data_IF_986227399314
#
_entry.id   IF_986227399314
#
_cell.length_a   1.000
_cell.length_b   1.000
_cell.length_c   1.000
_cell.angle_alpha   90.00
_cell.angle_beta   90.00
_cell.angle_gamma   90.00
#
_symmetry.space_group_name_H-M   'P 1'
#
loop_
_entity.id
_entity.type
_entity.pdbx_description
1 polymer ?
#
# COMPACT_ATOMS: atom_id res chain seq x y z
N UNK A 1 -11.94 -22.85 8.27
CA UNK A 1 -10.32 -22.82 8.49
C UNK A 1 -10.08 -22.07 9.22
N UNK A 2 -8.06 -22.49 10.04
CA UNK A 2 -8.06 -20.89 10.25
C UNK A 2 -6.54 -20.74 9.42
N UNK A 3 -6.98 -19.23 9.26
CA UNK A 3 -5.76 -19.07 8.37
C UNK A 3 -5.17 -17.92 9.24
N UNK A 4 -3.66 -18.05 9.22
CA UNK A 4 -2.27 -16.90 8.84
C UNK A 4 -2.20 -15.58 8.15
N UNK A 5 -2.57 -14.81 8.15
CA UNK A 5 -2.08 -13.25 6.97
C UNK A 5 -1.04 -12.86 7.52
N UNK A 6 0.41 -12.96 7.34
CA UNK A 6 1.65 -12.39 7.60
C UNK A 6 1.88 -11.42 6.94
N UNK A 7 1.84 -10.11 7.05
CA UNK A 7 2.04 -8.52 6.63
C UNK A 7 0.93 -8.01 5.98
N UNK A 8 0.52 -6.86 6.98
CA UNK A 8 -0.90 -6.42 7.02
C UNK A 8 -0.29 -5.11 5.84
N UNK A 9 -0.19 -5.04 5.00
CA UNK A 9 -0.20 -3.95 3.67
C UNK A 9 -1.47 -3.91 3.35
N UNK A 10 -1.75 -3.44 1.80
CA UNK A 10 -2.95 -3.25 0.88
C UNK A 10 -3.11 -4.53 0.99
N UNK A 11 -2.46 -5.51 0.44
CA UNK A 11 -2.64 -7.01 -0.13
C UNK A 11 -3.03 -7.91 1.68
N UNK A 12 -2.26 -7.79 2.73
CA UNK A 12 -2.92 -8.76 3.61
C UNK A 12 -4.36 -7.87 4.16
N UNK A 13 -4.00 -6.49 4.20
CA UNK A 13 -5.57 -6.12 4.48
C UNK A 13 -6.80 -6.28 4.05
N UNK A 14 -6.49 -6.71 2.63
CA UNK A 14 -7.69 -6.94 1.75
C UNK A 14 -7.91 -8.45 1.93
N UNK A 15 -7.04 -9.09 2.06
CA UNK A 15 -7.22 -10.26 2.53
C UNK A 15 -8.52 -10.89 3.37
N UNK A 16 -7.78 -9.82 4.69
CA UNK A 16 -8.26 -9.95 5.77
C UNK A 16 -9.91 -9.64 6.07
N UNK A 17 -10.07 -8.91 5.35
CA UNK A 17 -11.38 -8.04 4.98
C UNK A 17 -12.30 -8.98 4.37
N UNK A 18 -11.53 -10.36 3.20
CA UNK A 18 -12.25 -10.74 2.22
C UNK A 18 -12.50 -12.77 3.28
N UNK A 19 -11.78 -12.59 4.06
CA UNK A 19 -11.79 -14.07 4.41
C UNK A 19 -12.28 -14.26 5.33
N UNK A 20 -12.63 -12.79 6.91
CA UNK A 20 -12.86 -12.68 8.07
C UNK A 20 -14.14 -13.41 8.50
N UNK A 21 -15.15 -13.08 7.63
CA UNK A 21 -16.53 -13.60 7.72
C UNK A 21 -16.99 -15.00 7.57
N UNK A 22 -15.96 -15.65 6.97
CA UNK A 22 -16.14 -17.07 6.21
C UNK A 22 -14.98 -18.14 7.33
N UNK A 23 -13.82 -17.49 7.42
CA UNK A 23 -12.34 -18.41 8.05
C UNK A 23 -12.43 -17.59 9.80
N UNK A 24 -11.64 -18.40 10.36
CA UNK A 24 -11.01 -17.95 11.40
C UNK A 24 -9.39 -17.15 11.28
N UNK A 25 -9.25 -16.05 11.31
CA UNK A 25 -8.38 -15.13 10.18
C UNK A 25 -7.47 -14.82 11.72
N UNK A 26 -6.29 -14.82 11.67
CA UNK A 26 -5.55 -13.75 12.16
C UNK A 26 -4.31 -13.23 11.52
N UNK A 27 -3.76 -11.65 11.76
CA UNK A 27 -2.90 -10.98 11.17
C UNK A 27 -1.61 -10.97 12.09
N UNK A 28 -0.47 -10.92 11.33
CA UNK A 28 0.68 -10.80 11.68
C UNK A 28 1.25 -9.64 11.43
N UNK A 29 1.58 -8.81 11.59
CA UNK A 29 2.69 -7.18 11.32
C UNK A 29 3.89 -7.05 12.07
N UNK A 30 5.21 -7.35 11.04
CA UNK A 30 6.35 -7.13 12.33
C UNK A 30 6.73 -5.13 12.53
N UNK A 31 5.88 -4.56 11.98
CA UNK A 31 6.24 -2.98 12.73
C UNK A 31 4.79 -2.94 13.98
N UNK A 32 5.28 -2.71 14.95
CA UNK A 32 3.95 -2.02 15.83
C UNK A 32 3.03 -1.45 15.63
N UNK A 33 2.33 -1.00 16.34
CA UNK A 33 1.11 -0.94 15.61
C UNK A 33 0.83 0.64 16.11
N UNK A 34 1.52 1.51 16.74
CA UNK A 34 1.91 2.98 16.41
C UNK A 34 2.75 2.98 15.69
N UNK A 35 4.06 1.80 14.82
CA UNK A 35 4.33 2.57 13.84
C UNK A 35 4.47 2.03 12.28
N UNK A 36 2.61 1.60 12.62
CA UNK A 36 2.21 0.73 11.32
C UNK A 36 1.92 2.27 10.02
N UNK A 37 2.98 2.01 9.06
CA UNK A 37 2.60 3.05 8.21
C UNK A 37 3.52 2.26 6.83
N UNK A 38 2.95 3.17 5.59
CA UNK A 38 3.72 2.21 4.22
C UNK A 38 4.41 3.44 3.11
N UNK A 39 5.21 3.02 3.00
CA UNK A 39 6.56 3.94 1.97
C UNK A 39 5.60 3.89 1.01
N UNK A 40 4.69 5.09 0.48
CA UNK A 40 4.52 4.71 -1.32
C UNK A 40 4.03 6.06 -0.90
N UNK A 41 3.47 6.85 -2.49
CA UNK A 41 3.07 7.83 -3.16
C UNK A 41 1.50 7.86 -2.51
N UNK A 42 1.15 7.23 -2.55
CA UNK A 42 -0.61 6.82 -2.05
C UNK A 42 -1.36 7.02 -3.20
N UNK A 43 -0.75 7.20 -4.60
CA UNK A 43 -1.52 7.12 -5.62
C UNK A 43 -2.24 5.94 -6.26
N UNK A 44 -3.27 6.28 -6.76
CA UNK A 44 -4.28 5.28 -7.11
C UNK A 44 -5.64 5.86 -7.91
N UNK A 45 -5.84 4.54 -9.17
CA UNK A 45 -7.55 5.11 -9.73
C UNK A 45 -8.36 4.66 -8.51
N UNK A 46 -9.31 5.40 -8.53
CA UNK A 46 -10.19 5.65 -8.19
C UNK A 46 -11.29 4.85 -8.26
N UNK A 47 -11.22 4.68 -9.94
CA UNK A 47 -12.84 3.31 -10.08
C UNK A 47 -12.18 1.86 -9.75
N UNK A 48 -10.76 2.09 -9.55
CA UNK A 48 -10.34 0.16 -9.53
C UNK A 48 -10.92 0.26 -7.98
N UNK A 49 -9.84 0.85 -7.11
CA UNK A 49 -10.44 0.65 -5.84
C UNK A 49 -11.58 0.90 -5.47
N UNK A 50 -12.81 1.73 -5.64
CA UNK A 50 -14.06 1.74 -5.58
C UNK A 50 -14.47 0.26 -5.79
N UNK A 51 -14.25 -0.12 -6.97
CA UNK A 51 -14.68 -2.21 -7.07
C UNK A 51 -14.22 -2.84 -6.36
N UNK A 52 -12.86 -2.88 -5.68
CA UNK A 52 -12.41 -3.81 -4.77
C UNK A 52 -12.80 -3.31 -3.10
N UNK A 53 -13.00 -2.20 -3.05
CA UNK A 53 -13.44 -1.54 -1.45
C UNK A 53 -15.00 -2.39 -1.62
N UNK A 54 -15.43 -2.07 -2.53
CA UNK A 54 -16.93 -2.59 -2.90
C UNK A 54 -17.05 -3.87 -2.45
N UNK A 55 -16.20 -4.84 -2.86
CA UNK A 55 -16.19 -6.06 -2.29
C UNK A 55 -15.99 -6.85 -1.10
N UNK A 56 -15.70 -5.83 0.15
CA UNK A 56 -15.19 -5.61 1.43
C UNK A 56 -16.32 -4.64 2.25
N UNK A 57 -17.20 -4.22 1.46
CA UNK A 57 -18.32 -3.31 1.71
C UNK A 57 -18.01 -1.95 2.63
N UNK A 58 -16.75 -1.38 1.91
CA UNK A 58 -16.04 -0.26 2.39
C UNK A 58 -16.22 0.70 1.10
N UNK A 59 -16.62 1.64 1.40
CA UNK A 59 -17.26 3.19 0.45
C UNK A 59 -15.52 3.57 0.38
N UNK A 60 -14.92 3.53 -0.65
CA UNK A 60 -13.12 3.88 -0.90
C UNK A 60 -13.18 5.53 -0.67
N UNK A 61 -14.42 6.63 -1.36
CA UNK A 61 -14.79 7.73 -1.14
C UNK A 61 -14.11 8.30 0.10
N UNK A 62 -14.05 7.96 1.30
CA UNK A 62 -14.18 7.87 2.21
C UNK A 62 -12.56 8.44 2.62
N UNK A 63 -12.12 7.73 2.05
CA UNK A 63 -10.22 7.97 1.81
C UNK A 63 -9.35 8.40 0.99
N UNK A 64 -10.36 9.19 0.04
CA UNK A 64 -9.87 10.08 -1.02
C UNK A 64 -9.24 11.55 -0.27
N UNK A 65 -7.97 12.01 -0.25
CA UNK A 65 -7.46 12.92 0.13
C UNK A 65 -7.29 14.14 -0.97
N UNK A 66 -7.33 13.74 -2.41
CA UNK A 66 -6.89 14.50 -3.37
C UNK A 66 -6.86 13.70 -5.10
N UNK A 67 -8.17 14.16 -5.89
CA UNK A 67 -7.97 14.02 -6.64
C UNK A 67 -7.32 14.73 -7.80
N UNK A 68 -6.16 14.07 -8.37
CA UNK A 68 -5.25 14.52 -9.68
C UNK A 68 -6.21 15.15 -10.95
N UNK A 69 -5.92 16.58 -11.20
CA UNK A 69 -6.55 16.61 -12.90
C UNK A 69 -5.53 16.70 -13.54
N UNK A 70 -4.21 17.66 -13.30
CA UNK A 70 -3.18 17.12 -14.16
C UNK A 70 -2.01 16.54 -13.58
N UNK A 71 -1.21 16.17 -14.52
CA UNK A 71 0.53 15.74 -14.24
C UNK A 71 1.40 16.80 -15.03
N UNK A 72 2.14 17.58 -14.31
CA UNK A 72 2.96 18.15 -15.06
C UNK A 72 4.41 17.79 -15.00
N UNK A 73 4.93 17.87 -15.83
CA UNK A 73 6.36 16.69 -16.17
C UNK A 73 7.35 17.85 -17.08
N UNK A 74 7.83 18.29 -15.95
CA UNK A 74 9.48 19.32 -16.33
C UNK A 74 10.40 18.47 -16.74
N UNK A 75 10.93 18.43 -18.14
CA UNK A 75 12.13 18.36 -18.59
C UNK A 75 13.45 18.54 -18.50
N UNK A 76 14.47 18.14 -18.65
CA UNK A 76 15.65 19.18 -18.44
C UNK A 76 16.55 19.66 -19.42
N UNK A 77 15.54 19.99 -20.46
CA UNK A 77 15.73 20.61 -21.53
C UNK A 77 14.56 22.31 -21.47
N UNK A 78 13.96 22.24 -20.31
CA UNK A 78 13.15 23.05 -20.29
C UNK A 78 11.60 22.78 -20.68
N UNK A 79 11.27 22.16 -21.22
CA UNK A 79 10.00 21.47 -21.79
C UNK A 79 9.10 21.43 -21.04
N UNK A 80 8.25 21.23 -20.84
CA UNK A 80 6.77 20.97 -20.12
C UNK A 80 5.70 19.74 -20.80
N UNK A 81 5.34 18.93 -19.92
CA UNK A 81 4.45 18.37 -20.83
C UNK A 81 3.12 18.29 -19.68
N UNK A 82 1.80 18.34 -19.67
CA UNK A 82 0.47 18.40 -18.80
C UNK A 82 -0.25 17.32 -19.83
N UNK A 83 0.00 16.39 -18.82
CA UNK A 83 -1.43 15.19 -19.01
C UNK A 83 -2.56 15.68 -18.26
N UNK A 84 -3.98 15.10 -19.01
CA UNK A 84 -5.03 15.32 -18.28
C UNK A 84 -5.06 13.69 -17.34
N UNK A 85 -5.88 14.13 -16.08
CA UNK A 85 -5.51 12.84 -15.48
C UNK A 85 -6.91 12.43 -15.09
N UNK A 86 -7.07 11.21 -15.39
CA UNK A 86 -8.63 10.36 -15.25
C UNK A 86 -8.83 9.50 -14.32
N UNK A 87 -9.03 10.15 -13.21
CA UNK A 87 -9.78 8.97 -12.23
C UNK A 87 -8.12 9.21 -11.10
N UNK A 88 -7.35 9.34 -11.04
CA UNK A 88 -6.07 9.58 -10.13
C UNK A 88 -6.16 9.70 -8.92
N UNK A 89 -5.92 9.25 -8.34
CA UNK A 89 -6.26 10.26 -6.47
C UNK A 89 -5.41 9.92 -5.66
N UNK A 90 -4.85 10.78 -4.55
CA UNK A 90 -4.24 10.28 -3.61
C UNK A 90 -5.04 9.98 -2.01
N UNK A 91 -4.68 8.85 -1.24
CA UNK A 91 -5.79 8.69 -0.48
C UNK A 91 -4.79 7.82 1.02
N UNK A 92 -5.50 8.04 1.66
CA UNK A 92 -5.20 7.52 3.42
C UNK A 92 -5.13 6.14 3.12
N UNK A 93 -4.02 5.80 2.75
CA UNK A 93 -3.62 4.22 2.74
C UNK A 93 -3.48 3.27 4.21
N UNK A 94 -3.33 4.30 4.98
CA UNK A 94 -3.28 3.55 6.26
C UNK A 94 -4.71 3.05 7.34
N UNK A 95 -5.29 4.42 6.98
CA UNK A 95 -6.49 4.60 7.17
C UNK A 95 -7.93 2.81 6.42
N UNK A 96 -7.75 3.38 5.81
CA UNK A 96 -7.88 2.16 4.35
C UNK A 96 -7.98 1.09 5.22
N UNK A 97 -6.25 0.44 5.49
CA UNK A 97 -5.73 -0.52 5.25
C UNK A 97 -6.58 -1.26 7.09
N UNK A 98 -6.06 -0.53 8.21
CA UNK A 98 -6.86 -0.30 9.14
C UNK A 98 -8.66 -0.57 8.96
N UNK A 99 -9.40 0.36 8.29
CA UNK A 99 -10.67 -0.62 8.06
C UNK A 99 -10.72 -1.80 7.73
N UNK A 100 -9.81 -2.00 6.65
CA UNK A 100 -9.96 -3.54 6.11
C UNK A 100 -9.99 -4.71 6.98
N UNK A 101 -8.58 -4.56 8.27
CA UNK A 101 -8.56 -5.29 8.77
C UNK A 101 -9.47 -5.29 10.30
N UNK A 102 -10.67 -4.23 10.65
CA UNK A 102 -11.01 -4.18 11.27
C UNK A 102 -12.10 -5.41 11.59
N UNK A 103 -11.86 -5.22 12.89
CA UNK A 103 -12.89 -6.98 13.64
C UNK A 103 -11.82 -8.37 13.24
N UNK A 104 -10.59 -8.03 12.98
CA UNK A 104 -9.82 -9.25 13.00
C UNK A 104 -8.47 -9.08 13.95
N UNK A 105 -8.14 -10.03 14.81
CA UNK A 105 -6.79 -10.42 15.44
C UNK A 105 -5.77 -10.07 14.87
N UNK A 106 -4.67 -8.69 15.43
CA UNK A 106 -3.49 -8.72 15.12
C UNK A 106 -2.76 -8.86 15.51
N UNK A 107 -1.58 -9.47 15.76
CA UNK A 107 -0.18 -9.55 16.34
C UNK A 107 1.04 -8.35 15.70
N UNK A 108 1.06 -7.24 16.16
CA UNK A 108 1.47 -6.28 15.90
C UNK A 108 3.30 -6.53 16.19
N UNK A 109 4.30 -5.93 15.50
CA UNK A 109 5.35 -6.63 16.05
C UNK A 109 6.04 -7.80 16.58
N UNK A 110 5.47 -7.86 15.04
CA UNK A 110 5.81 -9.97 15.15
C UNK A 110 5.77 -10.61 13.94
N UNK A 111 7.20 -10.83 13.37
CA UNK A 111 7.10 -12.24 12.34
C UNK A 111 7.39 -13.45 12.92
N UNK A 112 6.42 -14.18 12.91
CA UNK A 112 6.60 -15.81 13.42
C UNK A 112 7.09 -16.21 12.41
N UNK A 113 7.62 -17.74 13.17
CA UNK A 113 8.44 -18.27 12.00
C UNK A 113 7.45 -19.69 11.67
N UNK A 114 8.07 -19.90 10.24
CA UNK A 114 7.23 -20.54 9.51
C UNK A 114 6.75 -21.52 10.38
N UNK A 115 7.71 -22.59 11.11
CA UNK A 115 7.41 -24.02 11.75
C UNK A 115 6.15 -23.88 12.98
N UNK A 116 6.17 -22.88 13.39
CA UNK A 116 5.12 -21.92 14.53
C UNK A 116 3.90 -22.24 13.92
N UNK A 117 3.76 -21.00 13.03
CA UNK A 117 2.55 -20.96 12.11
C UNK A 117 2.06 -22.13 11.17
N UNK A 118 2.66 -23.68 10.62
CA UNK A 118 2.10 -24.56 10.12
C UNK A 118 1.64 -25.39 11.55
N UNK A 119 1.88 -25.33 12.53
CA UNK A 119 1.72 -26.30 13.70
C UNK A 119 0.14 -25.82 14.24
N UNK A 120 -0.30 -24.29 14.12
CA UNK A 120 -1.58 -23.69 14.10
C UNK A 120 -2.74 -23.56 13.52
N UNK A 121 -2.09 -23.59 12.12
CA UNK A 121 -3.22 -23.17 11.05
C UNK A 121 -2.61 -23.87 9.78
N UNK A 122 -4.25 -24.14 9.14
CA UNK A 122 -4.47 -24.74 8.05
C UNK A 122 -3.72 -24.13 6.86
N UNK A 123 -3.76 -22.49 6.73
CA UNK A 123 -3.33 -22.13 5.86
C UNK A 123 -2.52 -20.65 6.53
N UNK A 124 -1.32 -20.84 5.40
CA UNK A 124 -0.45 -19.59 5.67
C UNK A 124 -0.44 -18.34 4.31
N UNK A 125 -0.67 -17.12 4.51
CA UNK A 125 -0.70 -16.40 3.69
C UNK A 125 0.12 -15.30 3.65
N UNK A 126 1.41 -15.74 2.83
CA UNK A 126 2.61 -14.48 2.79
C UNK A 126 2.03 -13.22 2.33
N UNK A 127 2.13 -12.15 2.74
CA UNK A 127 2.30 -10.80 2.10
C UNK A 127 2.76 -9.80 2.96
N UNK A 128 3.88 -10.45 2.92
CA UNK A 128 5.02 -9.43 3.38
C UNK A 128 5.60 -8.43 2.11
N UNK A 129 5.27 -8.91 1.01
CA UNK A 129 5.73 -7.58 -0.28
C UNK A 129 7.08 -8.34 -0.49
N UNK A 130 7.87 -7.33 -0.74
CA UNK A 130 9.14 -7.53 -0.78
C UNK A 130 9.73 -8.36 -0.24
N UNK A 131 9.62 -8.69 1.16
CA UNK A 131 10.28 -8.88 2.21
C UNK A 131 10.25 -11.04 1.21
N UNK A 132 9.37 -11.18 1.29
CA UNK A 132 8.76 -12.59 0.70
C UNK A 132 9.22 -13.36 2.01
N UNK A 133 8.76 -13.49 3.02
CA UNK A 133 9.33 -14.13 4.20
C UNK A 133 9.35 -15.65 4.22
N UNK A 134 8.60 -16.22 3.75
CA UNK A 134 8.28 -17.51 3.79
C UNK A 134 8.42 -17.94 2.27
N UNK A 135 7.91 -17.18 1.47
CA UNK A 135 8.49 -17.64 -0.20
C UNK A 135 10.32 -17.35 -0.60
N UNK A 136 10.26 -18.17 -1.58
CA UNK A 136 12.16 -18.31 -2.17
C UNK A 136 11.85 -17.02 -2.25
N UNK A 137 13.47 -16.46 -2.29
CA UNK A 137 14.04 -15.31 -3.40
C UNK A 137 13.69 -15.41 -4.25
N UNK A 138 13.68 -14.16 -5.28
CA UNK A 138 13.73 -14.34 -7.16
C UNK A 138 15.25 -14.19 -6.93
N UNK A 139 15.52 -14.92 -7.73
CA UNK A 139 17.36 -15.27 -7.83
C UNK A 139 17.71 -13.76 -8.75
N UNK A 140 17.04 -13.66 -9.80
CA UNK A 140 17.15 -11.88 -10.49
C UNK A 140 15.89 -11.23 -10.37
N UNK A 141 16.05 -9.86 -8.85
CA UNK A 141 15.22 -9.38 -9.25
C UNK A 141 15.40 -8.13 -9.57
N UNK A 142 14.69 -6.97 -9.72
CA UNK A 142 15.30 -5.61 -10.30
C UNK A 142 14.61 -4.70 -9.03
N UNK A 143 15.32 -4.28 -8.37
CA UNK A 143 15.09 -2.80 -7.43
C UNK A 143 15.44 -1.72 -7.96
N UNK A 144 14.04 -0.92 -7.78
CA UNK A 144 13.79 0.64 -7.82
C UNK A 144 14.24 1.29 -6.54
N UNK A 145 15.37 1.68 -5.89
CA UNK A 145 15.20 2.58 -4.51
C UNK A 145 14.48 3.67 -4.85
N UNK A 146 13.05 3.76 -3.99
CA UNK A 146 13.11 5.22 -3.66
C UNK A 146 12.43 5.70 -2.51
N UNK A 147 12.31 7.16 -2.55
CA UNK A 147 12.91 7.97 -1.24
C UNK A 147 11.15 8.68 -1.08
N UNK A 148 11.09 8.84 0.07
CA UNK A 148 9.70 9.39 0.24
C UNK A 148 10.21 10.54 1.25
N UNK A 149 9.42 11.63 1.38
CA UNK A 149 9.49 12.52 2.39
C UNK A 149 8.12 13.44 2.49
N UNK A 150 7.68 13.25 4.01
CA UNK A 150 6.52 13.89 3.97
C UNK A 150 7.09 15.19 4.61
N UNK A 151 6.28 16.22 4.14
CA UNK A 151 6.66 18.05 3.95
C UNK A 151 5.77 18.35 4.59
N UNK A 152 5.53 18.76 6.15
CA UNK A 152 5.18 19.70 7.22
C UNK A 152 5.26 20.89 6.33
N UNK A 153 3.83 21.73 5.76
CA UNK A 153 4.34 22.88 4.76
C UNK A 153 2.91 23.87 5.65
N UNK A 154 3.52 25.05 6.16
CA UNK A 154 2.58 25.99 6.80
C UNK A 154 2.50 26.99 5.18
N UNK A 155 1.28 27.17 4.87
CA UNK A 155 0.90 28.15 4.24
C UNK A 155 0.06 27.63 2.63
N UNK A 156 0.11 28.39 1.50
CA UNK A 156 -0.03 27.90 -0.06
C UNK A 156 0.94 26.97 -0.09
N UNK A 157 0.26 25.50 -0.37
CA UNK A 157 0.59 24.42 -1.01
C UNK A 157 1.57 24.81 -2.41
N UNK A 158 3.04 24.83 -3.17
CA UNK A 158 3.52 25.02 -4.08
C UNK A 158 2.84 24.37 -4.99
N UNK A 159 2.37 23.53 -5.16
CA UNK A 159 2.40 22.33 -6.63
C UNK A 159 0.74 21.76 -5.88
N UNK A 160 -0.11 22.37 -6.70
CA UNK A 160 -1.20 22.28 -6.87
C UNK A 160 -1.84 20.74 -7.41
N UNK A 161 -0.86 19.89 -8.38
CA UNK A 161 -1.68 18.54 -8.27
C UNK A 161 -0.14 17.95 -8.36
N UNK A 162 -0.46 16.76 -9.18
CA UNK A 162 0.81 15.64 -9.76
C UNK A 162 2.14 16.29 -10.44
N UNK A 163 3.34 16.30 -10.03
CA UNK A 163 4.32 16.92 -10.43
C UNK A 163 5.07 15.87 -10.64
N UNK A 164 6.08 15.71 -11.90
CA UNK A 164 7.04 15.15 -11.79
C UNK A 164 8.16 15.72 -12.97
N UNK A 165 9.54 15.57 -12.34
CA UNK A 165 10.53 15.89 -12.78
C UNK A 165 11.34 14.87 -12.63
N UNK A 166 11.77 14.24 -13.98
CA UNK A 166 12.75 13.49 -14.14
C UNK A 166 14.40 14.06 -14.39
N UNK A 167 15.18 13.65 -13.91
CA UNK A 167 16.81 13.72 -13.74
C UNK A 167 16.99 12.64 -14.87
N UNK A 168 17.18 12.98 -16.13
CA UNK A 168 18.57 12.46 -17.08
C UNK A 168 19.20 11.41 -16.86
N UNK A 169 20.70 12.40 -15.83
CA UNK A 169 21.27 11.87 -15.52
C UNK A 169 21.59 10.70 -14.16
N UNK A 170 20.61 10.71 -13.68
CA UNK A 170 19.91 9.54 -13.10
C UNK A 170 19.70 8.35 -13.23
N UNK A 171 19.07 8.18 -14.47
CA UNK A 171 18.22 7.70 -15.05
C UNK A 171 19.67 7.01 -15.82
N UNK A 172 20.63 6.12 -15.46
CA UNK A 172 21.75 5.49 -15.94
C UNK A 172 21.10 4.25 -16.84
N UNK A 173 20.19 4.41 -17.17
CA UNK A 173 19.80 3.21 -18.42
C UNK A 173 19.80 3.81 -19.69
#
# INVERSE_FOLDING_TARGET
MKIAVVGIGVAGGYLLSRLKNEHEVIGYERMKEENHDSICAWGTSANEMRELCKKSEINFDDFIIHHGKDMHIDMNNNERFDIKLKGLVTFDKIGLIKKMAEGVKIHYGVTPKLEELEKEFDMIIDCTGFYRSYLPKIEKDFFLPTYQYKIQYDGKIPIDDFFVKPFSKMTGY
#
